data_IF_296089983204
#
_entry.id   IF_296089983204
#
_cell.length_a   1.000
_cell.length_b   1.000
_cell.length_c   1.000
_cell.angle_alpha   90.00
_cell.angle_beta   90.00
_cell.angle_gamma   90.00
#
_symmetry.space_group_name_H-M   'P 1'
#
loop_
_entity.id
_entity.type
_entity.pdbx_description
1 polymer ?
#
# COMPACT_ATOMS: atom_id res chain seq x y z
N UNK A 1 -17.15 1.46 7.49
CA UNK A 1 -16.44 1.21 6.58
C UNK A 1 -15.05 1.94 6.69
N UNK A 2 -14.25 1.25 5.17
CA UNK A 2 -12.80 2.02 4.99
C UNK A 2 -13.06 3.25 4.24
N UNK A 3 -12.25 4.24 5.24
CA UNK A 3 -12.62 5.53 4.46
C UNK A 3 -11.36 5.92 3.15
N UNK A 4 -10.41 4.54 3.30
CA UNK A 4 -9.07 4.66 2.86
C UNK A 4 -8.42 3.24 2.56
N UNK A 5 -7.99 3.14 1.01
CA UNK A 5 -7.62 2.26 0.82
C UNK A 5 -5.74 2.53 0.67
N UNK A 6 -4.60 2.08 1.25
CA UNK A 6 -3.70 1.90 1.29
C UNK A 6 -2.43 0.89 0.41
N UNK A 7 -1.87 0.96 -0.87
CA UNK A 7 -1.60 0.31 -1.19
C UNK A 7 0.01 -0.17 -0.92
N UNK A 8 0.92 -0.48 -0.98
CA UNK A 8 2.30 -1.22 -0.59
C UNK A 8 2.68 -1.83 -1.24
N UNK A 9 4.52 -2.59 -1.18
CA UNK A 9 4.88 -3.17 -1.08
C UNK A 9 4.82 -4.33 -0.40
N UNK A 10 4.79 -5.47 -1.04
CA UNK A 10 5.08 -6.72 -0.06
C UNK A 10 6.19 -6.71 0.61
N UNK A 11 6.37 -7.89 2.15
CA UNK A 11 7.22 -7.77 2.93
C UNK A 11 8.05 -8.61 2.35
N UNK A 12 9.66 -8.60 2.09
CA UNK A 12 10.47 -9.03 1.53
C UNK A 12 10.66 -10.18 2.36
N UNK A 13 12.12 -11.25 2.42
CA UNK A 13 12.19 -12.56 3.46
C UNK A 13 12.92 -11.97 4.63
N UNK A 14 13.25 -10.88 4.93
CA UNK A 14 13.27 -10.33 6.23
C UNK A 14 12.37 -9.50 6.83
N UNK A 15 10.88 -9.78 6.70
CA UNK A 15 9.66 -9.14 6.78
C UNK A 15 9.69 -7.66 6.56
N UNK A 16 10.10 -6.69 5.97
CA UNK A 16 10.59 -5.43 5.74
C UNK A 16 9.58 -5.26 4.07
N UNK A 17 9.02 -4.20 4.16
CA UNK A 17 8.66 -3.58 2.78
C UNK A 17 9.48 -3.47 1.45
N UNK A 18 9.69 -3.84 0.86
CA UNK A 18 10.60 -4.64 -0.17
C UNK A 18 11.01 -2.77 -0.98
N UNK A 19 10.15 -2.28 -0.99
CA UNK A 19 9.66 -0.55 -1.70
C UNK A 19 10.61 0.36 -0.50
N UNK A 20 11.81 0.83 -0.66
CA UNK A 20 12.34 1.91 0.20
C UNK A 20 11.55 3.23 0.70
N UNK A 21 10.37 3.50 -0.14
CA UNK A 21 9.35 4.94 0.04
C UNK A 21 8.70 4.33 1.17
N UNK A 22 7.81 2.69 0.81
CA UNK A 22 7.17 2.30 1.59
C UNK A 22 7.53 2.29 3.06
N UNK A 23 9.21 1.76 3.43
CA UNK A 23 9.20 1.49 4.54
C UNK A 23 9.48 2.87 5.40
N UNK A 24 10.18 4.17 4.29
CA UNK A 24 9.79 5.82 4.94
C UNK A 24 8.70 6.06 5.10
N UNK A 25 7.70 5.84 5.05
CA UNK A 25 6.39 6.05 5.51
C UNK A 25 5.77 5.14 6.39
N UNK A 26 6.15 4.31 6.55
CA UNK A 26 5.48 2.98 7.20
C UNK A 26 4.62 3.40 8.55
N UNK A 27 5.34 3.89 9.34
CA UNK A 27 5.49 4.53 10.81
C UNK A 27 4.60 5.94 10.64
N UNK A 28 4.37 6.72 9.75
CA UNK A 28 3.28 7.85 9.62
C UNK A 28 2.09 7.37 9.14
N UNK A 29 1.92 5.84 8.48
CA UNK A 29 0.66 5.45 7.53
C UNK A 29 -0.27 4.91 8.88
N UNK A 30 0.60 4.22 9.77
CA UNK A 30 0.10 3.69 11.24
C UNK A 30 -0.24 4.65 12.50
N UNK A 31 0.56 5.95 12.25
CA UNK A 31 0.39 6.52 13.42
C UNK A 31 -1.10 7.43 13.13
N UNK A 32 -1.37 7.52 11.85
CA UNK A 32 -2.35 7.97 11.37
C UNK A 32 -3.70 7.10 11.38
N UNK A 33 -3.80 5.75 10.82
CA UNK A 33 -5.01 5.01 10.69
C UNK A 33 -4.85 4.20 12.22
N UNK A 34 -4.17 3.72 13.03
CA UNK A 34 -4.35 3.29 14.45
C UNK A 34 -5.16 4.40 15.36
N UNK A 35 -5.22 4.93 15.05
CA UNK A 35 -5.89 5.94 16.20
C UNK A 35 -7.27 5.42 16.16
N UNK A 36 -7.79 5.40 17.40
CA UNK A 36 -8.95 4.88 17.94
C UNK A 36 -9.95 5.91 17.12
N UNK A 37 -9.58 7.25 17.08
CA UNK A 37 -10.57 8.47 16.59
C UNK A 37 -9.84 8.62 15.30
N UNK A 38 -9.17 8.14 14.82
CA UNK A 38 -8.98 8.61 12.93
C UNK A 38 -9.57 7.37 12.04
N UNK A 39 -9.51 8.12 10.65
CA UNK A 39 -9.89 7.26 9.52
C UNK A 39 -9.55 5.85 9.54
N UNK A 40 -10.63 4.99 8.78
CA UNK A 40 -10.35 3.69 8.99
C UNK A 40 -9.18 3.70 7.66
N UNK A 41 -8.77 2.29 7.34
CA UNK A 41 -7.81 2.45 6.02
C UNK A 41 -7.92 0.87 5.63
N UNK A 42 -7.52 0.26 4.99
CA UNK A 42 -7.66 -1.33 4.33
C UNK A 42 -6.08 -1.16 4.24
N UNK A 43 -5.25 -1.82 4.39
CA UNK A 43 -3.78 -2.10 3.80
C UNK A 43 -3.93 -3.06 2.78
N UNK A 44 -3.29 -2.99 1.30
CA UNK A 44 -3.62 -3.59 0.36
C UNK A 44 -1.97 -4.35 -0.36
N UNK A 45 -1.53 -5.36 -0.38
CA UNK A 45 0.05 -5.56 -0.78
C UNK A 45 -0.44 -5.99 -2.32
N UNK A 46 0.79 -4.65 -2.73
CA UNK A 46 0.69 -5.26 -4.23
C UNK A 46 1.22 -6.50 -4.89
N UNK A 47 1.87 -7.05 -4.21
CA UNK A 47 3.24 -8.30 -4.37
C UNK A 47 4.24 -8.28 -4.63
N UNK A 48 4.93 -8.89 -4.81
CA UNK A 48 6.57 -8.80 -4.55
C UNK A 48 7.03 -7.73 -5.84
N UNK A 49 8.56 -7.68 -5.96
CA UNK A 49 8.50 -6.39 -6.47
C UNK A 49 8.36 -7.10 -7.99
N UNK A 50 8.78 -8.14 -8.42
CA UNK A 50 8.60 -8.56 -9.93
C UNK A 50 7.30 -8.37 -10.40
N UNK A 51 6.48 -8.73 -9.63
CA UNK A 51 4.90 -8.82 -10.19
C UNK A 51 4.24 -7.50 -10.05
N UNK A 52 4.61 -6.32 -9.59
CA UNK A 52 4.36 -5.40 -9.07
C UNK A 52 5.00 -4.66 -11.09
N UNK A 53 6.14 -5.01 -10.83
CA UNK A 53 6.77 -4.51 -12.07
C UNK A 53 6.44 -4.58 -13.49
N UNK A 54 5.31 -5.76 -13.86
CA UNK A 54 4.05 -6.32 -14.75
C UNK A 54 3.65 -5.03 -14.48
N UNK A 55 3.14 -4.92 -16.10
CA UNK A 55 2.05 -4.11 -16.38
C UNK A 55 0.28 -4.62 -16.04
N UNK A 56 0.89 -6.15 -16.35
CA UNK A 56 -0.60 -7.08 -15.79
C UNK A 56 -0.67 -6.95 -14.25
N UNK A 57 -0.34 -6.70 -13.47
CA UNK A 57 -0.35 -6.19 -12.03
C UNK A 57 -1.83 -5.78 -12.58
N UNK A 58 -2.65 -6.74 -11.30
CA UNK A 58 -4.24 -5.95 -11.33
C UNK A 58 -4.57 -4.78 -10.61
N UNK A 59 -3.27 -4.48 -9.70
CA UNK A 59 -3.79 -2.91 -9.41
C UNK A 59 -3.41 -2.08 -10.25
N UNK A 60 -2.31 -1.99 -10.97
CA UNK A 60 -1.88 -1.06 -12.58
C UNK A 60 -3.61 -1.17 -13.25
N UNK A 61 -4.55 -1.57 -13.74
CA UNK A 61 -5.40 -1.06 -14.31
C UNK A 61 -6.79 -0.53 -13.32
N UNK A 62 -7.86 -0.31 -13.83
CA UNK A 62 -8.74 -0.24 -13.60
C UNK A 62 -9.88 -1.85 -12.98
N UNK A 63 -10.39 -1.31 -11.57
CA UNK A 63 -10.55 -0.04 -11.35
C UNK A 63 -9.26 1.18 -10.57
N UNK A 64 -8.30 0.71 -9.49
CA UNK A 64 -7.43 1.15 -8.91
C UNK A 64 -6.32 2.15 -9.62
N UNK A 65 -6.01 1.92 -11.18
CA UNK A 65 -4.98 1.64 -11.59
C UNK A 65 -3.74 2.91 -10.82
N UNK A 66 -3.47 2.28 -9.95
CA UNK A 66 -2.15 2.63 -9.11
C UNK A 66 -0.68 2.57 -9.93
N UNK A 67 -0.18 4.00 -10.13
CA UNK A 67 1.36 3.67 -10.75
C UNK A 67 2.32 3.58 -10.00
N UNK A 68 2.48 3.88 -8.80
CA UNK A 68 3.24 3.66 -8.00
C UNK A 68 2.82 3.46 -6.80
N UNK A 69 4.21 2.71 -6.17
CA UNK A 69 3.81 2.26 -4.24
C UNK A 69 4.82 3.41 -3.64
N UNK A 70 4.49 3.55 -2.36
CA UNK A 70 3.18 3.76 -1.92
C UNK A 70 2.14 4.38 -2.45
N UNK A 71 1.04 3.97 -2.54
CA UNK A 71 -0.19 4.90 -2.62
C UNK A 71 -1.36 5.03 -2.05
N UNK A 72 -1.98 6.26 -1.10
CA UNK A 72 -3.28 6.11 -1.15
C UNK A 72 -4.23 6.37 -1.62
N UNK A 73 -5.64 5.97 -1.15
CA UNK A 73 -6.94 5.89 -2.49
C UNK A 73 -7.84 6.39 -1.02
N UNK A 74 -8.55 7.41 -1.03
CA UNK A 74 -10.29 7.78 -0.31
C UNK A 74 -11.13 7.03 -1.38
N UNK A 75 -11.83 6.03 -0.37
CA UNK A 75 -12.75 5.76 -0.94
C UNK A 75 -14.20 6.03 -0.94
#
# INVERSE_FOLDING_TARGET
PEDFVVFYSSRDEDGRLWCPDCRAVEDLVQRTFARADGPAALIVWVGQKPAWKSPSNAFRAQPWNVGSVPTVIRV
#
